data_IF_396721389259
#
_entry.id   IF_396721389259
#
_cell.length_a   1.000
_cell.length_b   1.000
_cell.length_c   1.000
_cell.angle_alpha   90.00
_cell.angle_beta   90.00
_cell.angle_gamma   90.00
#
_symmetry.space_group_name_H-M   'P 1'
#
loop_
_entity.id
_entity.type
_entity.pdbx_description
1 polymer ?
#
# COMPACT_ATOMS: atom_id res chain seq x y z
N UNK A 1 22.29 -18.13 -15.89
CA UNK A 1 21.53 -16.61 -15.23
C UNK A 1 20.78 -17.27 -14.03
N UNK A 2 20.39 -17.08 -12.94
CA UNK A 2 19.73 -17.49 -12.17
C UNK A 2 18.10 -16.24 -12.46
N UNK A 3 17.17 -17.16 -12.63
CA UNK A 3 15.75 -16.60 -13.64
C UNK A 3 15.30 -15.59 -12.33
N UNK A 4 15.49 -14.26 -12.79
CA UNK A 4 14.66 -13.26 -11.98
C UNK A 4 13.67 -12.48 -12.06
N UNK A 5 12.80 -12.02 -12.09
CA UNK A 5 11.58 -11.00 -12.01
C UNK A 5 11.48 -9.80 -11.48
N UNK A 6 11.31 -8.95 -12.30
CA UNK A 6 10.69 -7.73 -11.31
C UNK A 6 9.82 -7.32 -10.69
N UNK A 7 9.90 -6.76 -9.52
CA UNK A 7 9.03 -7.03 -8.12
C UNK A 7 8.65 -5.68 -8.15
N UNK A 8 7.27 -5.48 -8.39
CA UNK A 8 6.87 -3.88 -8.09
C UNK A 8 7.05 -3.58 -6.38
N UNK A 9 6.92 -4.59 -5.34
CA UNK A 9 7.15 -4.37 -4.21
C UNK A 9 8.41 -3.69 -3.56
N UNK A 10 9.39 -4.61 -3.86
CA UNK A 10 11.05 -4.57 -3.44
C UNK A 10 11.70 -3.75 -4.56
N UNK A 11 11.13 -3.26 -5.36
CA UNK A 11 11.74 -2.37 -6.43
C UNK A 11 13.05 -3.17 -7.19
N UNK A 12 12.90 -3.91 -7.36
CA UNK A 12 14.21 -4.57 -7.62
C UNK A 12 13.98 -6.11 -8.32
N UNK A 13 15.31 -6.98 -9.58
CA UNK A 13 15.02 -8.12 -9.94
C UNK A 13 15.17 -9.29 -8.51
N UNK A 14 14.24 -9.81 -8.60
CA UNK A 14 14.18 -11.39 -7.62
C UNK A 14 13.81 -12.24 -8.10
N UNK A 15 14.22 -13.35 -7.01
CA UNK A 15 13.89 -14.79 -6.74
C UNK A 15 12.71 -14.75 -6.92
N UNK A 16 11.99 -15.59 -7.73
CA UNK A 16 10.56 -15.77 -7.69
C UNK A 16 10.09 -17.31 -7.23
N UNK A 17 9.28 -17.55 -6.62
CA UNK A 17 7.83 -18.41 -6.48
C UNK A 17 7.04 -19.18 -7.20
N UNK A 18 6.26 -19.84 -7.33
CA UNK A 18 5.04 -20.30 -7.74
C UNK A 18 4.70 -20.82 -6.78
N UNK A 19 3.23 -20.29 -6.19
CA UNK A 19 1.91 -20.53 -5.55
C UNK A 19 0.97 -20.81 -5.93
N UNK A 20 0.32 -22.00 -5.63
CA UNK A 20 -0.98 -22.10 -5.75
C UNK A 20 -2.05 -21.63 -4.78
N UNK A 21 -3.10 -20.93 -5.19
CA UNK A 21 -4.18 -20.39 -4.41
C UNK A 21 -5.67 -20.26 -5.60
N UNK A 22 -6.22 -20.62 -4.94
CA UNK A 22 -8.00 -21.22 -5.18
C UNK A 22 -8.04 -21.38 -6.46
N UNK A 23 -7.33 -22.71 -6.94
CA UNK A 23 -6.72 -23.17 -8.44
C UNK A 23 -6.13 -22.64 -9.50
N UNK A 24 -5.67 -21.39 -8.99
CA UNK A 24 -4.63 -20.80 -10.04
C UNK A 24 -3.38 -21.05 -9.39
N UNK A 25 -2.19 -20.60 -10.53
CA UNK A 25 -1.04 -20.94 -10.27
C UNK A 25 -0.45 -19.41 -10.47
N UNK A 26 0.29 -18.90 -9.41
CA UNK A 26 0.78 -17.65 -9.41
C UNK A 26 1.48 -17.59 -9.13
N UNK A 27 2.74 -16.71 -9.70
CA UNK A 27 3.92 -16.12 -9.57
C UNK A 27 4.14 -15.25 -8.84
N UNK A 28 5.05 -15.35 -7.93
CA UNK A 28 5.46 -14.42 -6.45
C UNK A 28 6.41 -14.21 -6.29
N UNK A 29 7.07 -12.90 -5.48
CA UNK A 29 8.39 -12.76 -5.43
C UNK A 29 8.63 -14.10 -4.53
N UNK A 30 9.83 -14.05 -4.39
CA UNK A 30 10.45 -15.09 -2.85
C UNK A 30 10.69 -14.08 -1.74
N UNK A 31 10.79 -12.76 -1.96
CA UNK A 31 11.25 -12.19 -0.42
C UNK A 31 9.79 -11.38 -0.30
N UNK A 32 9.22 -11.04 -0.63
CA UNK A 32 7.97 -9.70 -0.24
C UNK A 32 6.55 -10.54 -0.69
N UNK A 33 6.35 -11.83 -1.31
CA UNK A 33 5.36 -12.66 -1.47
C UNK A 33 4.20 -12.48 -2.75
N UNK A 34 4.62 -10.90 -2.66
CA UNK A 34 3.95 -9.93 -3.97
C UNK A 34 3.57 -11.40 -5.15
N UNK A 35 2.88 -10.64 -5.99
CA UNK A 35 1.96 -11.33 -7.24
C UNK A 35 3.25 -10.44 -8.56
N UNK A 36 3.89 -11.47 -9.10
CA UNK A 36 4.76 -10.65 -10.02
C UNK A 36 4.23 -10.34 -11.69
N UNK A 37 3.21 -10.98 -11.92
CA UNK A 37 2.59 -11.04 -13.46
C UNK A 37 1.98 -9.76 -13.34
N UNK A 38 1.39 -9.15 -12.31
CA UNK A 38 0.99 -7.72 -12.26
C UNK A 38 0.45 -6.66 -13.41
N UNK A 39 1.29 -6.86 -14.07
CA UNK A 39 1.78 -6.16 -15.74
C UNK A 39 0.77 -6.72 -16.61
N UNK A 40 0.06 -7.82 -16.70
CA UNK A 40 -1.06 -8.49 -17.62
C UNK A 40 -2.06 -8.16 -16.74
N UNK A 41 -2.62 -7.86 -16.08
CA UNK A 41 -4.09 -7.74 -15.24
C UNK A 41 -4.63 -6.48 -15.10
N UNK A 42 -4.55 -5.86 -15.69
CA UNK A 42 -4.47 -4.37 -14.96
C UNK A 42 -5.46 -3.59 -16.51
N UNK A 43 -6.67 -3.42 -16.34
CA UNK A 43 -7.61 -2.18 -16.85
C UNK A 43 -7.53 -1.28 -15.75
N UNK A 44 -7.65 -0.06 -15.84
CA UNK A 44 -7.39 1.68 -14.90
C UNK A 44 -8.68 0.56 -13.97
N UNK A 45 -8.95 1.29 -12.93
CA UNK A 45 -9.99 0.80 -12.19
C UNK A 45 -11.33 1.54 -12.19
N UNK A 46 -11.95 1.00 -11.65
CA UNK A 46 -13.85 2.35 -12.52
C UNK A 46 -13.44 3.53 -11.02
N UNK A 47 -13.79 4.20 -11.58
CA UNK A 47 -13.55 5.28 -10.40
C UNK A 47 -14.21 4.84 -9.33
N UNK A 48 -13.22 5.44 -8.08
CA UNK A 48 -14.30 4.97 -6.57
C UNK A 48 -14.49 6.28 -6.21
N UNK A 49 -15.66 6.41 -5.32
CA UNK A 49 -16.37 7.62 -4.39
C UNK A 49 -15.21 7.34 -3.18
N UNK A 50 -14.42 6.51 -2.64
CA UNK A 50 -14.06 6.13 -1.51
C UNK A 50 -12.41 7.09 -1.24
N UNK A 51 -12.07 7.11 -0.13
CA UNK A 51 -11.03 7.71 0.12
C UNK A 51 -9.51 7.05 -0.19
N UNK A 52 -8.55 7.54 -1.09
CA UNK A 52 -7.22 7.18 -0.51
C UNK A 52 -6.38 7.91 0.37
N UNK A 53 -6.08 7.23 1.60
CA UNK A 53 -5.27 8.05 2.18
C UNK A 53 -3.64 7.77 2.41
N UNK A 54 -2.63 8.72 2.51
CA UNK A 54 -1.60 8.67 2.31
C UNK A 54 -0.85 9.55 3.95
N UNK A 55 -0.05 8.47 4.27
CA UNK A 55 0.85 9.13 5.78
C UNK A 55 2.45 8.97 4.82
N UNK A 56 2.72 10.19 4.83
CA UNK A 56 4.30 10.23 4.61
C UNK A 56 4.68 11.46 5.58
N UNK A 57 6.17 11.50 5.46
CA UNK A 57 6.32 12.83 6.54
C UNK A 57 7.25 13.58 5.64
N UNK A 58 7.89 12.70 4.42
CA UNK A 58 8.35 13.44 3.22
C UNK A 58 7.69 14.25 2.64
N UNK A 59 7.69 15.69 2.65
CA UNK A 59 7.09 16.63 1.83
C UNK A 59 6.99 16.18 0.03
N UNK A 60 8.06 15.83 -0.03
CA UNK A 60 8.03 15.05 -1.86
C UNK A 60 7.62 14.20 -2.26
N UNK A 61 8.10 13.10 -1.10
CA UNK A 61 7.05 11.69 -1.24
C UNK A 61 5.91 11.79 -1.09
N UNK A 62 5.69 12.70 -0.90
CA UNK A 62 3.84 12.90 -0.29
C UNK A 62 2.92 13.47 -1.38
N UNK A 63 4.39 14.37 -1.92
CA UNK A 63 3.65 15.16 -3.23
C UNK A 63 3.54 14.16 -4.78
N UNK A 64 4.98 13.30 -4.93
CA UNK A 64 4.79 12.53 -5.49
C UNK A 64 3.20 11.40 -5.98
N UNK A 65 3.54 11.06 -4.49
CA UNK A 65 2.25 10.17 -4.54
C UNK A 65 1.00 10.53 -4.46
N UNK A 66 0.67 11.80 -3.80
CA UNK A 66 -0.34 12.11 -4.21
C UNK A 66 -0.87 13.41 -5.22
N UNK A 67 -0.01 13.47 -6.19
CA UNK A 67 -0.41 13.35 -7.61
C UNK A 67 -0.62 12.60 -8.50
N UNK A 68 -0.15 11.40 -8.46
CA UNK A 68 -0.23 10.07 -9.32
C UNK A 68 -1.53 9.67 -8.69
N UNK A 69 -1.98 9.53 -7.75
CA UNK A 69 -3.30 9.24 -7.33
C UNK A 69 -4.12 10.13 -7.07
N UNK A 70 -4.23 10.99 -7.54
CA UNK A 70 -5.32 12.51 -7.94
C UNK A 70 -5.62 12.29 -9.38
N UNK A 71 -4.61 11.00 -10.07
CA UNK A 71 -5.42 11.61 -11.48
C UNK A 71 -7.13 10.72 -11.85
N UNK A 72 -7.34 11.00 -13.29
CA UNK A 72 -8.50 10.45 -13.51
C UNK A 72 -8.82 8.90 -13.12
N UNK A 73 -7.77 8.12 -12.50
CA UNK A 73 -7.79 7.03 -12.87
C UNK A 73 -8.04 5.95 -11.50
N UNK A 74 -8.03 6.90 -10.06
CA UNK A 74 -8.20 6.26 -9.02
C UNK A 74 -9.13 6.71 -8.68
N UNK A 75 -9.26 7.88 -7.40
CA UNK A 75 -10.26 8.51 -6.32
C UNK A 75 -10.41 9.77 -6.82
N UNK A 76 -11.30 10.55 -6.56
CA UNK A 76 -11.70 11.66 -6.79
C UNK A 76 -11.20 12.26 -4.96
N UNK A 77 -10.96 11.40 -3.92
CA UNK A 77 -10.68 12.13 -2.89
C UNK A 77 -9.78 11.17 -2.29
N UNK A 78 -8.25 12.08 -2.74
CA UNK A 78 -6.69 11.52 -1.88
C UNK A 78 -6.87 12.36 -0.66
N UNK A 79 -6.59 11.81 0.22
CA UNK A 79 -6.18 12.72 1.56
C UNK A 79 -4.39 12.81 2.09
N UNK A 80 -3.85 13.19 2.27
CA UNK A 80 -2.04 13.34 2.31
C UNK A 80 -2.25 14.08 4.15
N UNK A 81 -1.14 13.36 4.57
CA UNK A 81 -0.87 13.52 5.91
C UNK A 81 0.52 13.47 6.57
N UNK A 82 0.81 14.21 7.46
CA UNK A 82 2.69 14.12 7.47
C UNK A 82 2.95 13.15 8.87
N UNK A 83 1.98 12.42 9.49
CA UNK A 83 2.24 11.63 10.54
C UNK A 83 0.74 10.89 10.93
N UNK A 84 1.45 9.72 11.65
CA UNK A 84 0.23 8.71 11.91
C UNK A 84 -0.72 8.99 12.90
N UNK A 85 -1.13 10.48 13.86
CA UNK A 85 -1.89 10.66 14.57
C UNK A 85 -3.14 11.45 13.79
N UNK A 86 -2.55 12.29 12.41
CA UNK A 86 -3.14 12.74 11.94
C UNK A 86 -3.65 11.95 10.99
N UNK A 87 -3.25 10.84 10.39
CA UNK A 87 -3.98 9.37 10.24
C UNK A 87 -4.97 8.56 10.31
N UNK A 88 -4.65 8.40 11.87
CA UNK A 88 -5.57 8.49 12.66
C UNK A 88 -6.94 8.97 13.00
N UNK A 89 -6.50 10.51 13.17
CA UNK A 89 -7.91 11.40 13.30
C UNK A 89 -8.61 11.47 11.86
N UNK A 90 -8.23 11.72 10.79
CA UNK A 90 -9.13 11.62 9.61
C UNK A 90 -9.44 9.81 9.02
N UNK A 91 -9.18 8.60 9.63
CA UNK A 91 -9.97 7.43 9.26
C UNK A 91 -10.41 7.10 10.65
N UNK A 92 -10.94 8.03 11.64
CA UNK A 92 -11.37 8.27 12.56
C UNK A 92 -13.07 9.44 12.24
N UNK A 93 -12.66 9.94 11.56
CA UNK A 93 -13.87 10.58 11.39
C UNK A 93 -14.81 9.98 9.81
N UNK A 94 -13.87 9.69 9.12
CA UNK A 94 -14.05 8.97 7.98
C UNK A 94 -15.03 7.96 8.19
N UNK A 95 -14.39 6.99 9.36
CA UNK A 95 -15.26 5.64 9.74
C UNK A 95 -16.91 6.05 10.35
N UNK A 96 -16.43 7.46 11.21
CA UNK A 96 -17.35 8.22 12.00
C UNK A 96 -18.65 8.36 10.75
N UNK A 97 -18.08 8.97 9.28
CA UNK A 97 -19.02 9.55 8.56
C UNK A 97 -19.69 8.39 7.75
N UNK A 98 -19.44 7.54 7.66
CA UNK A 98 -19.45 5.90 6.69
C UNK A 98 -18.86 5.98 5.55
N UNK A 99 -17.81 6.73 5.55
CA UNK A 99 -17.25 7.46 4.61
C UNK A 99 -16.22 5.66 3.73
N UNK A 100 -16.48 5.10 2.42
CA UNK A 100 -15.65 4.31 2.00
C UNK A 100 -14.37 4.36 2.21
N UNK A 101 -13.09 3.57 2.56
CA UNK A 101 -11.65 3.51 2.10
C UNK A 101 -11.44 2.60 1.74
N UNK A 102 -10.82 3.56 0.36
CA UNK A 102 -10.67 2.51 -0.87
C UNK A 102 -8.97 1.83 -0.40
N UNK A 103 -8.08 2.72 -0.14
CA UNK A 103 -6.60 2.30 0.61
C UNK A 103 -6.39 3.39 1.35
N UNK A 104 -5.02 2.51 1.63
CA UNK A 104 -4.28 3.76 3.08
C UNK A 104 -2.79 3.24 2.18
N UNK A 105 -1.92 4.27 2.03
CA UNK A 105 -0.12 3.99 2.33
C UNK A 105 0.41 4.87 3.30
N UNK A 106 0.77 4.24 4.22
CA UNK A 106 1.42 4.43 5.52
C UNK A 106 2.81 4.28 5.68
N UNK A 107 3.82 5.55 5.55
CA UNK A 107 5.13 5.10 5.94
C UNK A 107 5.44 4.63 7.11
N UNK A 108 6.40 3.48 7.47
CA UNK A 108 6.83 3.17 8.74
C UNK A 108 7.26 4.06 9.83
N UNK A 109 8.26 5.09 9.30
CA UNK A 109 9.34 6.04 10.10
C UNK A 109 8.58 7.30 9.73
N UNK A 110 7.66 7.95 10.64
CA UNK A 110 7.37 9.36 10.89
C UNK A 110 7.70 9.72 11.79
N UNK A 111 7.53 11.36 12.10
CA UNK A 111 7.75 12.02 13.70
C UNK A 111 6.06 11.86 14.67
N UNK A 112 6.28 12.17 15.21
CA UNK A 112 5.27 11.91 16.42
C UNK A 112 4.56 10.75 16.57
N UNK A 113 4.13 9.67 15.34
CA UNK A 113 3.44 8.41 15.31
C UNK A 113 4.04 7.93 14.17
N UNK A 114 4.49 6.64 14.45
CA UNK A 114 5.23 5.65 13.43
C UNK A 114 4.02 5.11 13.13
N UNK A 115 4.16 4.70 11.50
CA UNK A 115 3.55 3.76 10.77
C UNK A 115 3.04 2.66 11.70
N UNK A 116 3.22 1.62 12.54
CA UNK A 116 3.14 0.60 12.90
C UNK A 116 1.85 0.59 14.03
N UNK A 117 2.63 1.95 14.66
CA UNK A 117 1.39 2.19 16.04
C UNK A 117 0.38 3.15 15.27
N UNK A 118 0.12 3.46 14.16
CA UNK A 118 -1.10 3.64 13.46
C UNK A 118 -1.57 2.99 12.83
N UNK A 119 -1.09 2.33 11.94
CA UNK A 119 -1.89 0.95 11.65
C UNK A 119 -2.35 -0.19 12.94
N UNK A 120 -1.88 -0.43 14.06
CA UNK A 120 -1.93 -1.06 14.99
C UNK A 120 -3.64 -0.55 15.60
N UNK A 121 -3.66 0.75 15.55
CA UNK A 121 -4.58 1.50 16.09
C UNK A 121 -5.92 1.94 15.18
N UNK A 122 -5.55 1.95 13.39
CA UNK A 122 -6.72 1.72 12.64
C UNK A 122 -7.39 0.32 12.76
N UNK A 123 -6.53 -0.63 12.74
CA UNK A 123 -6.93 -2.41 13.12
C UNK A 123 -7.56 -2.77 14.29
N UNK A 124 -7.39 -1.65 15.51
CA UNK A 124 -8.28 -1.91 16.71
C UNK A 124 -9.53 -0.73 16.46
N UNK A 125 -9.44 0.24 16.13
CA UNK A 125 -10.84 0.56 15.36
C UNK A 125 -11.73 0.20 14.74
N UNK A 126 -11.20 -0.54 13.46
CA UNK A 126 -11.88 -1.27 12.50
C UNK A 126 -12.79 -2.70 13.47
N UNK A 127 -11.59 -3.32 14.17
CA UNK A 127 -12.53 -4.30 15.22
C UNK A 127 -13.41 -4.03 15.81
N UNK A 128 -13.35 -2.58 16.56
CA UNK A 128 -14.43 -2.02 17.79
C UNK A 128 -15.37 -1.58 16.77
N UNK A 129 -15.42 -0.57 15.89
CA UNK A 129 -16.62 -0.53 14.62
C UNK A 129 -17.16 -1.87 14.39
N UNK A 130 -16.34 -2.75 14.04
CA UNK A 130 -16.92 -4.37 13.51
C UNK A 130 -17.00 -3.52 11.90
N UNK A 131 -16.04 -2.85 11.27
CA UNK A 131 -16.26 -2.64 9.98
C UNK A 131 -15.28 -3.21 8.98
N UNK A 132 -15.11 -4.03 7.94
CA UNK A 132 -14.19 -4.10 7.16
C UNK A 132 -12.93 -3.97 7.39
N UNK A 133 -11.62 -4.50 7.18
CA UNK A 133 -10.40 -4.21 7.63
C UNK A 133 -9.93 -3.29 6.45
N UNK A 134 -9.92 -2.00 5.99
CA UNK A 134 -8.97 -1.05 5.39
C UNK A 134 -8.12 -2.05 4.84
N UNK A 135 -7.65 -1.83 3.49
CA UNK A 135 -6.10 -2.73 3.05
C UNK A 135 -5.25 -1.30 2.87
N UNK A 136 -4.13 -1.37 3.39
CA UNK A 136 -2.84 -0.81 3.54
C UNK A 136 -1.79 -1.32 3.28
N UNK A 137 -1.12 0.03 2.49
CA UNK A 137 0.51 -0.42 1.81
C UNK A 137 1.32 -0.26 3.23
N UNK A 138 2.33 -0.82 3.62
CA UNK A 138 3.43 -0.33 4.25
C UNK A 138 4.33 0.84 3.42
N UNK A 139 5.04 1.80 3.68
CA UNK A 139 6.16 2.12 2.79
C UNK A 139 7.15 2.72 3.51
N UNK A 140 7.98 1.87 2.87
CA UNK A 140 9.72 2.04 3.61
C UNK A 140 10.67 2.54 2.66
N UNK A 141 11.75 3.18 2.71
CA UNK A 141 12.84 3.49 2.70
C UNK A 141 14.10 1.90 2.90
N UNK A 142 13.78 1.39 3.52
CA UNK A 142 14.67 0.42 3.92
C UNK A 142 13.53 -1.01 3.34
N UNK A 143 14.82 -1.88 3.11
CA UNK A 143 13.82 -3.39 3.23
C UNK A 143 13.55 -3.74 4.32
N UNK A 144 12.11 -4.67 4.61
CA UNK A 144 12.17 -5.65 5.68
C UNK A 144 12.74 -6.17 6.13
N UNK A 145 13.45 -6.73 7.33
CA UNK A 145 14.03 -8.16 7.82
C UNK A 145 12.75 -8.90 8.10
N UNK A 146 13.04 -9.49 8.66
CA UNK A 146 12.21 -10.72 8.84
C UNK A 146 11.54 -10.56 10.49
N UNK A 147 12.44 -9.40 11.13
CA UNK A 147 11.52 -9.01 12.54
C UNK A 147 10.24 -7.84 12.17
N UNK A 148 10.73 -7.15 11.18
CA UNK A 148 9.66 -5.76 10.69
C UNK A 148 8.49 -6.28 9.98
N UNK A 149 9.18 -7.78 9.28
CA UNK A 149 8.11 -8.58 8.37
C UNK A 149 7.25 -9.42 9.36
N UNK A 150 7.68 -10.13 10.14
CA UNK A 150 6.78 -10.59 10.88
C UNK A 150 6.08 -9.86 12.03
N UNK A 151 6.71 -8.30 12.72
CA UNK A 151 5.11 -7.49 13.37
C UNK A 151 4.26 -7.02 12.09
N UNK A 152 4.60 -6.91 10.48
CA UNK A 152 3.84 -6.63 9.70
C UNK A 152 2.77 -7.40 9.71
N UNK A 153 3.13 -8.76 9.49
CA UNK A 153 2.00 -9.62 9.39
C UNK A 153 0.93 -9.68 10.50
N UNK A 154 1.25 -9.54 11.64
CA UNK A 154 0.29 -9.44 12.87
C UNK A 154 -1.00 -8.63 12.24
N UNK A 155 -0.62 -7.02 11.45
CA UNK A 155 -1.37 -6.16 11.07
C UNK A 155 -2.10 -6.62 9.91
N UNK A 156 -1.70 -7.60 9.25
CA UNK A 156 -2.52 -7.91 7.91
C UNK A 156 -2.89 -6.68 6.74
N UNK A 157 -1.45 -6.33 6.48
CA UNK A 157 -1.49 -5.40 5.42
C UNK A 157 -1.42 -5.82 3.84
N UNK A 158 -2.22 -4.94 3.00
CA UNK A 158 -2.46 -5.97 1.97
C UNK A 158 -1.06 -5.78 1.29
N UNK A 159 -0.26 -5.32 1.40
CA UNK A 159 1.13 -5.13 1.18
C UNK A 159 2.29 -4.27 1.57
N UNK A 160 3.78 -4.82 1.27
CA UNK A 160 4.95 -3.44 1.83
C UNK A 160 5.56 -3.36 0.40
N UNK A 161 5.57 -2.06 0.59
CA UNK A 161 6.22 -1.03 -0.79
C UNK A 161 7.59 -0.75 -0.58
N UNK A 162 8.93 -0.98 -0.93
CA UNK A 162 9.99 -0.17 -0.58
C UNK A 162 10.10 1.05 -1.39
N UNK A 163 10.39 2.22 -0.82
CA UNK A 163 10.51 3.49 -1.85
C UNK A 163 10.86 3.52 -2.94
N UNK A 164 12.25 2.96 -2.87
CA UNK A 164 13.54 2.61 -3.69
C UNK A 164 14.60 3.17 -3.37
N UNK A 165 15.42 3.43 -4.33
CA UNK A 165 16.77 4.12 -4.06
C UNK A 165 17.43 4.83 -5.49
N UNK A 166 15.93 4.48 -6.39
CA UNK A 166 16.43 5.11 -7.59
C UNK A 166 15.87 7.11 -7.37
N UNK A 167 16.75 7.66 -8.04
CA UNK A 167 16.54 9.15 -7.85
C UNK A 167 15.36 9.50 -8.91
N UNK A 168 14.82 8.69 -9.81
CA UNK A 168 13.56 9.22 -10.71
C UNK A 168 12.76 9.14 -9.74
N UNK A 169 11.63 10.56 -10.00
CA UNK A 169 10.38 10.12 -9.60
C UNK A 169 9.47 9.40 -9.85
N UNK A 170 9.25 9.11 -10.96
CA UNK A 170 8.55 8.50 -12.33
C UNK A 170 8.87 7.07 -11.69
N UNK A 171 10.20 6.35 -11.57
CA UNK A 171 9.86 5.32 -11.40
C UNK A 171 9.13 4.46 -9.86
N UNK A 172 9.40 5.82 -8.73
CA UNK A 172 8.78 5.07 -7.84
C UNK A 172 6.72 5.31 -7.79
N UNK A 173 6.91 6.72 -8.64
CA UNK A 173 5.09 7.07 -9.05
C UNK A 173 4.33 5.49 -9.81
N UNK A 174 5.27 5.21 -10.66
CA UNK A 174 5.18 4.19 -11.53
C UNK A 174 4.43 2.75 -10.69
N UNK A 175 5.38 2.15 -9.81
CA UNK A 175 4.93 1.33 -8.73
C UNK A 175 3.99 1.97 -7.89
N UNK A 176 3.23 3.03 -7.78
CA UNK A 176 2.66 3.18 -6.44
C UNK A 176 1.68 3.01 -7.51
N UNK A 177 1.15 3.91 -8.88
CA UNK A 177 0.34 3.60 -9.46
C UNK A 177 -0.39 1.94 -9.83
N UNK A 178 0.71 1.28 -10.03
CA UNK A 178 0.57 -0.19 -10.11
C UNK A 178 -0.25 -0.94 -8.91
N UNK A 179 0.19 -0.65 -8.17
CA UNK A 179 -0.03 -1.14 -6.58
C UNK A 179 -1.32 -0.85 -6.77
N UNK A 180 -1.02 0.57 -6.11
CA UNK A 180 -2.64 1.04 -5.72
C UNK A 180 -3.93 0.12 -6.57
N UNK A 181 -3.87 0.46 -8.21
CA UNK A 181 -4.22 -0.06 -9.27
C UNK A 181 -5.04 -1.95 -8.80
N UNK A 182 -3.60 -2.61 -8.69
CA UNK A 182 -4.30 -4.04 -8.58
C UNK A 182 -4.86 -3.65 -6.92
N UNK A 183 -4.56 -3.25 -5.80
CA UNK A 183 -5.16 -3.13 -4.46
C UNK A 183 -6.74 -2.94 -4.63
N UNK A 184 -7.22 -1.53 -5.32
CA UNK A 184 -8.34 -1.17 -5.67
C UNK A 184 -9.54 -2.75 -6.54
N UNK A 185 -8.21 -2.86 -7.39
CA UNK A 185 -9.50 -4.00 -8.11
C UNK A 185 -9.59 -5.34 -7.56
N UNK A 186 -8.68 -5.58 -6.39
CA UNK A 186 -8.72 -7.19 -5.81
C UNK A 186 -9.80 -6.72 -4.29
N UNK A 187 -9.71 -5.45 -3.82
CA UNK A 187 -10.42 -5.07 -2.80
C UNK A 187 -12.03 -4.37 -3.37
N UNK A 188 -12.31 -4.42 -4.29
CA UNK A 188 -13.13 -3.77 -5.09
C UNK A 188 -14.77 -4.68 -4.17
N UNK A 189 -15.01 -3.99 -3.79
CA UNK A 189 -16.77 -4.44 -3.31
C UNK A 189 -17.93 -4.71 -4.50
#
# INVERSE_FOLDING_TARGET
MEDTKYCLCCGEHVPYNFVERYEKRELTCAYCGFVLDVQQLWEPPRSSEGYTLIAEDSQFIRTIITNVLKTEKFSAKVSAFENGLELISAFTKLVAERASIDVAIIDLNMPVMDGITAARTIRAIESQQKIAATPFVFFSSMKADDALRAQMELLQPATYMNKGTDPDPDKLSERVELIVGYLMEKYAK
#
